data_IF_890175366914
#
_entry.id   IF_890175366914
#
_cell.length_a   1.000
_cell.length_b   1.000
_cell.length_c   1.000
_cell.angle_alpha   90.00
_cell.angle_beta   90.00
_cell.angle_gamma   90.00
#
_symmetry.space_group_name_H-M   'P 1'
#
loop_
_entity.id
_entity.type
_entity.pdbx_description
1 polymer ?
#
# COMPACT_ATOMS: atom_id res chain seq x y z
N UNK A 1 0.61 -3.67 -16.36
CA UNK A 1 0.64 -2.72 -17.68
C UNK A 1 0.38 -3.48 -18.93
N UNK A 2 -0.72 -2.79 -19.66
CA UNK A 2 -1.19 -3.64 -21.03
C UNK A 2 0.15 -4.69 -21.92
N UNK A 3 -0.62 -5.46 -22.44
CA UNK A 3 0.49 -6.10 -23.50
C UNK A 3 -0.11 -7.08 -24.46
N UNK A 4 0.13 -5.99 -25.61
CA UNK A 4 -0.66 -7.01 -26.77
C UNK A 4 0.37 -7.90 -27.76
N UNK A 5 -0.04 -9.10 -27.62
CA UNK A 5 0.60 -10.36 -28.61
C UNK A 5 0.23 -10.16 -29.66
N UNK A 6 1.02 -8.81 -31.34
CA UNK A 6 0.62 -9.90 -32.45
C UNK A 6 1.69 -10.53 -33.12
N UNK A 7 2.30 -11.45 -32.65
CA UNK A 7 2.91 -12.02 -32.82
C UNK A 7 3.01 -13.50 -32.42
N UNK A 8 4.58 -14.24 -32.14
CA UNK A 8 4.48 -15.78 -31.97
C UNK A 8 4.18 -15.32 -30.41
N UNK A 9 3.78 -16.83 -29.85
CA UNK A 9 3.56 -16.95 -28.51
C UNK A 9 4.44 -16.21 -27.60
N UNK A 10 4.50 -15.85 -26.06
CA UNK A 10 4.97 -15.03 -25.22
C UNK A 10 5.59 -15.74 -24.11
N UNK A 11 6.18 -16.47 -23.48
CA UNK A 11 6.64 -17.17 -22.05
C UNK A 11 6.89 -16.57 -20.95
N UNK A 12 8.16 -15.27 -21.23
CA UNK A 12 8.53 -14.45 -20.20
C UNK A 12 8.74 -12.82 -20.63
N UNK A 13 8.84 -12.25 -19.91
CA UNK A 13 9.63 -11.26 -19.70
C UNK A 13 10.41 -10.85 -18.74
N UNK A 14 11.18 -9.95 -18.93
CA UNK A 14 12.43 -9.47 -18.24
C UNK A 14 12.20 -7.93 -18.42
N UNK A 15 12.08 -7.36 -16.80
CA UNK A 15 12.40 -5.68 -16.63
C UNK A 15 13.72 -5.47 -15.97
N UNK A 16 14.17 -4.54 -16.71
CA UNK A 16 15.49 -4.22 -16.46
C UNK A 16 15.18 -2.73 -15.82
N UNK A 17 16.04 -2.51 -14.85
CA UNK A 17 17.12 -0.96 -14.81
C UNK A 17 18.35 -1.48 -14.95
N UNK A 18 19.28 -0.17 -14.61
CA UNK A 18 20.36 -0.40 -14.88
C UNK A 18 21.13 -1.59 -14.13
N UNK A 19 21.17 -1.63 -12.63
CA UNK A 19 21.36 -2.25 -11.69
C UNK A 19 20.68 -3.80 -11.65
N UNK A 20 19.48 -3.49 -11.76
CA UNK A 20 18.80 -4.56 -11.27
C UNK A 20 17.49 -5.24 -12.31
N UNK A 21 17.24 -6.82 -12.85
CA UNK A 21 16.84 -7.21 -13.47
C UNK A 21 16.00 -8.09 -12.93
N UNK A 22 14.48 -8.43 -13.01
CA UNK A 22 13.41 -9.00 -12.90
C UNK A 22 13.10 -10.21 -13.70
N UNK A 23 12.71 -11.21 -13.39
CA UNK A 23 12.15 -12.08 -14.89
C UNK A 23 10.70 -12.71 -14.38
N UNK A 24 9.74 -12.14 -15.02
CA UNK A 24 8.30 -12.66 -15.02
C UNK A 24 8.17 -13.72 -15.77
N UNK A 25 7.94 -14.92 -15.67
CA UNK A 25 7.51 -15.92 -16.65
C UNK A 25 5.35 -15.84 -16.16
N UNK A 26 4.80 -16.31 -17.19
CA UNK A 26 3.62 -16.26 -17.72
C UNK A 26 3.22 -16.40 -19.24
N UNK A 27 1.92 -17.67 -19.40
CA UNK A 27 1.68 -17.49 -21.07
C UNK A 27 0.87 -16.42 -21.65
N UNK A 28 1.34 -15.86 -22.77
CA UNK A 28 0.78 -15.23 -23.65
C UNK A 28 0.49 -15.35 -25.22
N UNK A 29 -0.24 -16.28 -25.26
CA UNK A 29 -0.49 -17.00 -26.86
C UNK A 29 -0.61 -15.60 -28.40
N UNK A 30 -0.41 -16.31 -29.34
CA UNK A 30 -0.38 -15.28 -30.35
C UNK A 30 -1.48 -14.57 -30.40
N UNK A 31 -1.93 -13.10 -30.55
CA UNK A 31 -3.16 -12.23 -30.84
C UNK A 31 -3.74 -12.26 -29.39
N UNK A 32 -3.61 -12.36 -28.50
CA UNK A 32 -3.97 -12.09 -26.95
C UNK A 32 -3.68 -10.96 -26.53
N UNK A 33 -4.04 -10.87 -25.57
CA UNK A 33 -3.76 -9.39 -24.66
C UNK A 33 -3.83 -9.42 -22.89
N UNK A 34 -2.62 -9.73 -22.34
CA UNK A 34 -2.69 -9.32 -20.74
C UNK A 34 -2.16 -8.67 -20.05
N UNK A 35 -2.74 -8.22 -18.62
CA UNK A 35 -2.14 -7.28 -18.21
C UNK A 35 -1.40 -8.32 -16.95
N UNK A 36 -0.11 -7.36 -16.85
CA UNK A 36 0.76 -7.87 -15.66
C UNK A 36 1.36 -6.97 -15.13
N UNK A 37 1.71 -7.13 -13.85
CA UNK A 37 2.55 -6.45 -13.15
C UNK A 37 3.93 -6.89 -13.21
N UNK A 38 5.28 -6.07 -13.03
CA UNK A 38 6.31 -6.41 -12.61
C UNK A 38 7.37 -5.49 -11.95
N UNK A 39 7.35 -6.09 -10.56
CA UNK A 39 7.99 -5.31 -9.40
C UNK A 39 9.46 -5.32 -9.29
N UNK A 40 9.85 -4.23 -9.70
CA UNK A 40 11.46 -4.41 -9.55
C UNK A 40 12.01 -3.07 -9.00
N UNK A 41 13.53 -3.28 -8.22
CA UNK A 41 13.81 -2.75 -7.03
C UNK A 41 14.99 -2.73 -7.66
N UNK A 42 15.15 -0.95 -7.54
CA UNK A 42 16.54 -0.57 -7.75
C UNK A 42 17.62 -0.69 -6.99
N UNK A 43 18.71 -1.28 -6.95
CA UNK A 43 19.97 -1.17 -5.90
C UNK A 43 20.28 0.06 -5.47
N UNK A 44 20.40 0.83 -6.57
CA UNK A 44 20.84 2.32 -6.01
C UNK A 44 19.74 3.28 -6.60
N UNK A 45 19.58 4.52 -6.13
CA UNK A 45 18.96 5.84 -5.71
C UNK A 45 18.95 6.39 -7.63
N UNK A 46 17.98 6.39 -8.30
CA UNK A 46 18.02 6.99 -9.62
C UNK A 46 16.48 8.03 -9.69
N UNK A 47 16.89 9.45 -10.00
CA UNK A 47 16.17 10.57 -9.67
C UNK A 47 15.03 10.12 -11.45
N UNK A 48 15.48 9.30 -12.14
CA UNK A 48 14.73 8.67 -13.36
C UNK A 48 15.15 7.80 -13.58
N UNK A 49 14.78 6.79 -14.50
CA UNK A 49 15.24 5.26 -15.34
C UNK A 49 14.37 4.75 -16.27
N UNK A 50 15.19 4.34 -17.64
CA UNK A 50 14.17 3.59 -18.06
C UNK A 50 14.30 2.33 -17.79
N UNK A 51 12.83 1.88 -17.80
CA UNK A 51 12.44 0.42 -17.35
C UNK A 51 12.74 -0.16 -19.19
N UNK A 52 13.34 -1.24 -18.96
CA UNK A 52 13.52 -2.17 -20.66
C UNK A 52 12.99 -2.89 -20.00
N UNK A 53 11.89 -3.62 -20.96
CA UNK A 53 11.21 -4.84 -20.77
C UNK A 53 11.34 -5.85 -22.24
N UNK A 54 12.07 -6.90 -22.12
CA UNK A 54 12.86 -7.62 -23.26
C UNK A 54 12.13 -9.16 -22.97
N UNK A 55 11.23 -9.61 -23.86
CA UNK A 55 10.66 -11.07 -24.13
C UNK A 55 11.37 -11.46 -24.52
N UNK A 56 10.83 -13.00 -24.63
CA UNK A 56 12.14 -14.14 -24.91
C UNK A 56 12.02 -14.41 -26.25
N UNK A 57 11.10 -13.81 -27.21
CA UNK A 57 11.21 -13.36 -28.55
C UNK A 57 11.90 -12.58 -28.87
N UNK A 58 12.68 -12.11 -27.91
CA UNK A 58 13.84 -10.53 -28.80
C UNK A 58 13.18 -9.14 -28.62
N UNK A 59 11.40 -9.15 -28.62
CA UNK A 59 10.88 -7.73 -28.70
C UNK A 59 11.15 -7.13 -27.28
N UNK A 60 11.64 -6.07 -27.24
CA UNK A 60 11.82 -5.13 -26.43
C UNK A 60 11.00 -3.51 -26.28
N UNK A 61 10.50 -3.36 -25.10
CA UNK A 61 9.77 -2.24 -25.06
C UNK A 61 10.37 -1.16 -24.07
N UNK A 62 10.47 0.27 -24.06
CA UNK A 62 10.90 0.60 -22.94
C UNK A 62 10.00 1.75 -22.45
N UNK A 63 9.89 2.06 -21.33
CA UNK A 63 9.03 2.96 -20.27
C UNK A 63 10.58 4.16 -19.60
N UNK A 64 10.33 5.47 -19.78
CA UNK A 64 10.77 6.50 -18.99
C UNK A 64 10.00 6.73 -17.81
N UNK A 65 10.35 6.16 -16.79
CA UNK A 65 10.12 6.18 -15.20
C UNK A 65 11.09 7.05 -14.48
N UNK A 66 10.23 8.64 -13.94
CA UNK A 66 10.32 9.82 -12.85
C UNK A 66 10.46 9.07 -11.51
N UNK A 67 11.38 8.61 -10.87
CA UNK A 67 11.60 8.49 -9.41
C UNK A 67 11.94 9.27 -8.78
N UNK A 68 11.08 9.09 -7.43
CA UNK A 68 11.31 10.44 -6.41
C UNK A 68 12.63 9.55 -5.65
N UNK A 69 13.74 9.88 -5.11
CA UNK A 69 14.32 9.16 -4.20
C UNK A 69 13.96 9.89 -3.06
N UNK A 70 13.63 8.54 -1.42
CA UNK A 70 13.11 8.89 -0.46
C UNK A 70 14.68 8.53 0.49
N UNK A 71 15.00 9.90 1.18
CA UNK A 71 16.41 9.01 2.12
C UNK A 71 16.12 8.14 3.04
N UNK A 72 16.96 7.10 3.32
CA UNK A 72 16.48 6.42 4.42
C UNK A 72 16.37 6.30 5.74
N UNK A 73 16.10 7.86 5.77
CA UNK A 73 15.80 8.31 7.43
C UNK A 73 14.26 9.12 7.25
N UNK A 74 13.93 9.11 5.70
CA UNK A 74 12.75 9.58 5.70
C UNK A 74 11.79 8.20 5.92
N UNK A 75 10.13 8.72 6.49
CA UNK A 75 9.08 8.07 6.54
C UNK A 75 8.35 8.09 5.08
N UNK A 76 7.88 7.19 4.57
CA UNK A 76 7.53 6.99 3.04
C UNK A 76 5.79 6.50 4.31
N UNK A 77 4.69 7.70 4.13
CA UNK A 77 3.42 7.21 4.51
C UNK A 77 2.12 7.06 3.35
N UNK A 78 1.61 5.84 2.95
CA UNK A 78 0.63 5.85 2.31
C UNK A 78 -0.58 6.01 2.76
N UNK A 79 -1.36 6.64 2.37
CA UNK A 79 -3.14 6.53 2.28
C UNK A 79 -4.11 5.87 1.55
N UNK A 80 -4.63 5.17 1.88
CA UNK A 80 -5.43 4.99 1.33
C UNK A 80 -6.90 5.46 1.97
N UNK A 81 -7.45 6.39 1.16
CA UNK A 81 -9.09 7.35 1.65
C UNK A 81 -9.61 8.26 0.34
N UNK A 82 -10.57 8.32 0.67
CA UNK A 82 -11.22 9.51 -0.44
C UNK A 82 -11.04 10.90 0.03
N UNK A 83 -10.17 10.95 1.57
CA UNK A 83 -9.54 12.11 1.73
C UNK A 83 -8.70 12.41 1.30
N UNK A 84 -7.81 13.51 0.52
CA UNK A 84 -6.53 13.52 0.59
C UNK A 84 -5.74 14.08 1.90
N UNK A 85 -6.58 14.82 3.08
CA UNK A 85 -6.12 15.46 4.48
C UNK A 85 -5.44 13.87 5.27
N UNK A 86 -5.65 12.80 4.84
CA UNK A 86 -5.15 11.59 5.55
C UNK A 86 -3.76 11.55 5.30
N UNK A 87 -3.45 11.59 4.31
CA UNK A 87 -2.23 11.05 3.93
C UNK A 87 -0.95 12.23 4.74
N UNK A 88 -1.50 13.54 5.00
CA UNK A 88 -1.03 14.72 5.70
C UNK A 88 -1.05 14.28 6.86
N UNK A 89 -1.55 13.99 7.66
CA UNK A 89 -2.06 13.83 9.31
C UNK A 89 0.07 13.90 9.71
N UNK A 90 0.58 13.03 9.17
CA UNK A 90 2.03 12.68 9.69
C UNK A 90 3.12 13.60 9.25
N UNK A 91 2.76 14.44 8.40
CA UNK A 91 2.82 15.80 8.02
C UNK A 91 3.28 16.92 9.19
N UNK A 92 2.92 16.92 9.75
CA UNK A 92 2.62 17.91 11.15
C UNK A 92 3.18 17.86 12.63
N UNK A 93 4.22 16.76 12.53
CA UNK A 93 4.96 16.32 13.59
C UNK A 93 6.19 16.98 13.37
N UNK A 94 6.42 18.15 14.09
CA UNK A 94 7.47 18.38 14.31
C UNK A 94 8.82 18.43 14.91
N UNK A 95 8.32 17.16 15.80
CA UNK A 95 8.90 16.72 16.87
C UNK A 95 9.95 15.68 16.48
N UNK A 96 10.19 15.11 14.85
CA UNK A 96 11.35 14.17 14.65
C UNK A 96 12.30 14.64 13.48
N UNK A 97 13.25 14.36 13.37
CA UNK A 97 14.04 14.77 12.60
C UNK A 97 13.51 14.18 10.92
N UNK A 98 12.67 13.49 10.65
CA UNK A 98 12.25 12.62 9.89
C UNK A 98 11.19 13.29 9.15
N UNK A 99 11.69 13.51 7.71
CA UNK A 99 10.84 13.58 6.49
C UNK A 99 9.26 12.70 6.47
N UNK A 100 8.59 13.51 6.25
CA UNK A 100 7.45 12.52 6.26
C UNK A 100 6.96 12.74 4.81
N UNK A 101 6.80 11.40 3.71
CA UNK A 101 6.60 11.81 2.35
C UNK A 101 5.39 11.15 2.32
N UNK A 102 4.09 12.00 2.17
CA UNK A 102 2.83 11.50 2.16
C UNK A 102 2.63 10.84 0.87
N UNK A 103 1.34 9.79 0.27
CA UNK A 103 1.38 9.05 -0.88
C UNK A 103 -0.18 8.86 -0.97
N UNK A 104 -0.49 9.68 -1.67
CA UNK A 104 -2.60 8.88 -1.79
C UNK A 104 -2.30 8.05 -2.39
N UNK A 105 -3.02 6.53 -2.72
CA UNK A 105 -3.25 5.41 -3.17
C UNK A 105 -4.41 4.93 -3.42
N UNK A 106 -4.89 5.09 -4.66
CA UNK A 106 -6.37 4.69 -5.06
C UNK A 106 -6.26 3.05 -5.09
N UNK A 107 -7.60 2.58 -4.74
CA UNK A 107 -7.89 1.24 -4.44
C UNK A 107 -6.95 0.21 -5.24
N UNK A 108 -7.36 0.38 -6.77
CA UNK A 108 -6.17 -0.23 -8.04
C UNK A 108 -5.35 0.27 -7.28
N UNK A 109 -4.51 1.67 -6.88
CA UNK A 109 -3.19 1.22 -6.96
C UNK A 109 -2.37 0.72 -5.96
N UNK A 110 -3.54 -0.12 -4.81
CA UNK A 110 -3.33 -1.26 -3.85
C UNK A 110 -2.04 -2.52 -4.42
N UNK A 111 -1.13 -2.60 -4.20
CA UNK A 111 -0.40 -3.57 -5.12
C UNK A 111 -0.42 -4.92 -4.55
N UNK A 112 -0.83 -5.98 -5.58
CA UNK A 112 -1.07 -7.44 -5.58
C UNK A 112 -0.23 -8.27 -4.83
N UNK A 113 0.90 -7.47 -4.70
CA UNK A 113 2.35 -8.62 -3.91
C UNK A 113 2.83 -7.52 -2.72
N UNK A 114 3.20 -8.14 -1.99
CA UNK A 114 4.19 -7.64 -0.40
C UNK A 114 5.25 -6.69 -0.67
N UNK A 115 6.19 -7.13 -1.72
CA UNK A 115 7.08 -6.24 -2.19
C UNK A 115 6.40 -4.68 -2.39
N UNK A 116 5.10 -4.78 -3.33
CA UNK A 116 5.20 -3.21 -3.57
C UNK A 116 4.84 -2.55 -3.02
N UNK A 117 4.69 -3.06 -1.39
CA UNK A 117 4.09 -2.04 0.09
C UNK A 117 5.84 -1.86 0.73
N UNK A 118 7.08 -2.43 -0.04
CA UNK A 118 8.40 -2.33 0.96
C UNK A 118 8.93 -1.47 1.07
N UNK A 119 8.62 -0.02 0.38
CA UNK A 119 8.94 0.88 0.34
C UNK A 119 8.09 1.70 0.89
N UNK A 120 7.11 1.52 1.69
CA UNK A 120 6.11 2.28 2.62
C UNK A 120 6.53 1.86 4.41
N UNK A 121 6.47 2.97 5.30
CA UNK A 121 6.34 2.53 6.43
C UNK A 121 5.30 2.15 7.17
N UNK A 122 4.20 2.86 6.25
CA UNK A 122 3.05 2.81 6.77
C UNK A 122 2.13 3.27 6.08
N UNK A 123 0.81 2.25 6.60
CA UNK A 123 0.12 2.46 5.14
C UNK A 123 -1.56 2.72 6.28
N UNK A 124 -1.86 3.65 5.57
CA UNK A 124 -3.51 4.39 6.11
C UNK A 124 -4.28 3.79 5.36
N UNK A 125 -5.92 3.28 6.36
CA UNK A 125 -6.75 3.09 5.41
C UNK A 125 -7.88 4.21 6.32
N UNK A 126 -8.52 4.94 5.46
CA UNK A 126 -9.13 5.66 6.30
C UNK A 126 -10.65 4.86 6.00
N UNK A 127 -12.12 5.51 6.98
CA UNK A 127 -12.99 5.45 7.43
C UNK A 127 -14.11 5.43 6.25
N UNK A 128 -13.40 6.01 5.29
CA UNK A 128 -14.45 6.56 4.51
C UNK A 128 -14.16 5.49 3.18
N UNK A 129 -13.05 4.06 3.11
CA UNK A 129 -12.90 3.54 2.13
C UNK A 129 -13.10 1.79 2.70
N UNK A 130 -13.60 1.14 1.82
CA UNK A 130 -14.12 -0.23 2.16
C UNK A 130 -13.25 -1.15 1.33
N UNK A 131 -12.52 -1.88 2.29
CA UNK A 131 -11.68 -2.67 2.74
C UNK A 131 -12.14 -4.34 2.34
N UNK A 132 -13.54 -4.51 2.00
CA UNK A 132 -14.04 -5.61 1.84
C UNK A 132 -13.95 -5.65 0.64
N UNK A 133 -14.30 -4.44 -0.51
CA UNK A 133 -13.51 -4.59 -1.80
C UNK A 133 -12.01 -5.02 -2.47
N UNK A 134 -11.33 -4.90 -1.41
CA UNK A 134 -10.21 -5.82 -1.76
C UNK A 134 -10.21 -6.92 -2.51
N UNK A 135 -9.25 -7.42 -3.39
CA UNK A 135 -9.38 -9.04 -3.33
C UNK A 135 -8.61 -9.67 -2.76
N UNK A 136 -8.28 -11.09 -2.33
CA UNK A 136 -7.48 -11.90 -1.71
C UNK A 136 -5.81 -11.94 -2.01
N UNK A 137 -5.65 -10.98 -3.66
CA UNK A 137 -4.29 -11.37 -3.17
C UNK A 137 -3.61 -9.47 -2.50
N UNK A 138 -4.77 -8.67 -2.75
CA UNK A 138 -4.53 -7.24 -2.20
C UNK A 138 -4.37 -7.67 -0.63
N UNK A 139 -5.00 -8.52 -0.09
CA UNK A 139 -5.54 -9.02 1.56
C UNK A 139 -4.51 -9.61 2.16
N UNK A 140 -3.42 -10.39 1.33
CA UNK A 140 -2.67 -11.48 1.58
C UNK A 140 -1.72 -10.34 1.70
N UNK A 141 -1.33 -9.81 0.51
CA UNK A 141 0.22 -8.84 0.29
C UNK A 141 0.01 -7.78 1.82
N UNK A 142 -1.14 -7.32 1.83
CA UNK A 142 -0.90 -6.32 3.28
C UNK A 142 -0.35 -7.46 4.56
N UNK A 143 -0.90 -8.24 4.41
CA UNK A 143 -1.02 -9.09 5.71
C UNK A 143 0.36 -9.82 5.59
N UNK A 144 1.28 -10.27 4.78
CA UNK A 144 2.63 -10.29 4.42
C UNK A 144 3.06 -9.43 5.15
N UNK A 145 3.23 -7.88 4.11
CA UNK A 145 3.71 -6.84 4.55
C UNK A 145 3.73 -6.42 6.07
N UNK A 146 2.66 -6.41 6.88
CA UNK A 146 2.86 -6.31 8.48
C UNK A 146 3.50 -7.33 9.11
N UNK A 147 3.05 -8.64 8.43
CA UNK A 147 3.67 -9.56 9.36
C UNK A 147 5.35 -9.48 9.18
N UNK A 148 5.98 -8.37 8.16
CA UNK A 148 7.47 -8.34 8.03
C UNK A 148 7.78 -6.69 8.63
N UNK A 149 6.84 -6.15 9.32
CA UNK A 149 7.60 -4.98 10.28
C UNK A 149 6.57 -3.86 9.82
N UNK A 150 5.62 -3.77 8.74
CA UNK A 150 4.85 -2.71 8.13
C UNK A 150 3.83 -2.37 8.80
N UNK A 151 3.99 -1.13 9.39
CA UNK A 151 2.91 -0.54 10.19
C UNK A 151 1.25 -0.22 9.32
N UNK A 152 0.34 -0.93 9.42
CA UNK A 152 -0.93 -0.68 9.40
C UNK A 152 -2.11 0.12 10.32
N UNK A 153 -2.32 1.34 10.04
CA UNK A 153 -3.85 1.93 10.67
C UNK A 153 -4.50 2.20 9.91
N UNK A 154 -5.73 1.46 10.58
CA UNK A 154 -7.06 1.67 10.20
C UNK A 154 -7.69 2.52 11.07
N UNK A 155 -8.53 3.49 10.30
CA UNK A 155 -9.41 4.33 11.07
C UNK A 155 -11.06 4.25 11.19
N UNK A 156 -10.86 4.12 12.44
CA UNK A 156 -12.29 3.51 13.00
C UNK A 156 -13.46 4.77 12.63
N UNK A 157 -15.09 4.57 12.83
CA UNK A 157 -15.91 5.74 12.80
C UNK A 157 -16.98 4.86 12.93
N UNK A 158 -17.70 5.75 12.14
CA UNK A 158 -19.54 5.38 11.93
C UNK A 158 -19.60 4.12 10.98
N UNK A 159 -18.77 3.96 9.98
CA UNK A 159 -18.99 3.25 8.97
C UNK A 159 -17.55 2.23 9.34
N UNK A 160 -17.50 1.62 10.80
CA UNK A 160 -16.73 0.42 11.04
C UNK A 160 -16.47 -1.03 10.66
N UNK A 161 -17.54 -1.17 10.07
CA UNK A 161 -17.80 -2.69 8.71
C UNK A 161 -16.73 -2.43 8.02
N UNK A 162 -16.35 -1.35 7.37
CA UNK A 162 -15.49 -1.35 6.01
C UNK A 162 -14.33 -1.70 6.23
N UNK A 163 -13.95 -2.08 7.54
CA UNK A 163 -12.45 -2.71 8.04
C UNK A 163 -12.72 -4.19 7.90
N UNK A 164 -13.47 -4.87 7.69
CA UNK A 164 -13.69 -6.36 8.08
C UNK A 164 -13.37 -7.01 6.78
N UNK A 165 -12.96 -6.33 5.45
CA UNK A 165 -12.10 -6.89 5.13
C UNK A 165 -10.31 -7.05 4.85
N UNK A 166 -10.20 -6.53 6.39
CA UNK A 166 -8.85 -6.90 7.22
C UNK A 166 -8.90 -7.06 8.28
N UNK A 167 -9.87 -8.10 8.52
CA UNK A 167 -10.54 -8.14 10.14
C UNK A 167 -9.42 -9.12 10.48
N UNK A 168 -8.64 -9.81 9.70
CA UNK A 168 -7.52 -10.98 10.48
C UNK A 168 -6.00 -10.35 10.68
N UNK A 169 -5.73 -9.06 9.85
CA UNK A 169 -5.05 -8.31 10.32
C UNK A 169 -4.85 -7.60 11.32
N UNK A 170 -6.22 -7.34 11.91
CA UNK A 170 -6.18 -6.61 12.73
C UNK A 170 -5.73 -7.04 14.37
N UNK A 171 -5.42 -5.83 15.54
CA UNK A 171 -5.44 -6.48 16.24
C UNK A 171 -6.47 -6.41 17.54
N UNK A 172 -7.76 -6.02 16.85
CA UNK A 172 -8.60 -5.24 17.46
C UNK A 172 -9.64 -6.04 16.41
N UNK A 173 -11.42 -6.80 17.64
CA UNK A 173 -12.33 -7.25 16.76
C UNK A 173 -13.54 -6.25 16.85
N UNK A 174 -13.72 -5.54 15.55
CA UNK A 174 -15.09 -4.39 15.88
C UNK A 174 -16.37 -5.02 16.27
N UNK A 175 -17.14 -4.56 17.00
CA UNK A 175 -18.38 -5.06 17.20
C UNK A 175 -19.89 -3.96 17.21
N UNK A 176 -19.46 -2.94 16.86
CA UNK A 176 -19.86 -1.81 16.79
C UNK A 176 -19.48 -0.55 16.96
N UNK A 177 -20.25 0.79 17.29
CA UNK A 177 -20.16 2.10 17.74
C UNK A 177 -21.05 2.65 18.78
N UNK A 178 -20.23 3.66 19.18
CA UNK A 178 -20.82 4.48 20.51
C UNK A 178 -20.33 5.62 20.35
N UNK A 179 -21.07 6.64 20.89
CA UNK A 179 -21.02 8.10 20.88
C UNK A 179 -20.24 8.59 22.13
N UNK A 180 -19.10 9.37 21.91
CA UNK A 180 -18.34 10.24 22.81
C UNK A 180 -18.24 11.74 22.79
N UNK A 181 -18.35 12.00 23.91
CA UNK A 181 -18.64 13.30 23.75
C UNK A 181 -16.99 14.43 24.09
N UNK A 182 -16.25 13.29 24.31
CA UNK A 182 -14.65 13.97 24.97
C UNK A 182 -14.30 12.53 24.72
N UNK A 183 -12.43 12.55 23.68
CA UNK A 183 -11.38 12.30 23.82
C UNK A 183 -10.03 12.31 24.63
N UNK A 184 -9.86 11.45 25.67
CA UNK A 184 -8.57 11.86 25.77
C UNK A 184 -7.66 11.03 25.73
N UNK A 185 -6.28 12.23 25.05
CA UNK A 185 -5.49 11.79 24.31
C UNK A 185 -4.44 11.21 25.41
N UNK A 186 -3.13 10.30 25.03
CA UNK A 186 -2.54 9.67 25.73
C UNK A 186 -1.83 10.78 26.65
N UNK A 187 -1.49 11.41 26.11
CA UNK A 187 -0.54 12.33 27.03
C UNK A 187 -1.76 13.70 27.71
N UNK A 188 -2.98 13.17 27.99
CA UNK A 188 -3.66 13.44 29.13
C UNK A 188 -4.66 14.81 28.21
N UNK A 189 -3.94 14.77 27.48
CA UNK A 189 -5.43 16.51 26.52
C UNK A 189 -6.52 15.87 26.59
N UNK A 190 -7.30 16.30 26.61
CA UNK A 190 -8.85 16.64 26.50
C UNK A 190 -9.53 16.67 25.24
N UNK A 191 -9.86 16.75 24.01
CA UNK A 191 -10.68 17.15 23.13
C UNK A 191 -11.98 16.80 23.45
N UNK A 192 -12.52 18.24 23.18
CA UNK A 192 -14.24 18.12 23.05
C UNK A 192 -14.90 17.86 22.12
N UNK A 193 -15.98 17.03 21.94
CA UNK A 193 -16.77 16.89 20.70
C UNK A 193 -17.69 16.04 20.08
N UNK A 194 -18.36 16.03 19.08
CA UNK A 194 -19.23 14.62 19.06
C UNK A 194 -18.21 13.58 18.34
N UNK A 195 -17.97 12.76 18.42
CA UNK A 195 -16.99 11.49 18.31
C UNK A 195 -18.00 10.07 18.26
N UNK A 196 -17.60 9.50 17.04
CA UNK A 196 -18.20 8.04 16.84
C UNK A 196 -17.26 7.20 17.14
N UNK A 197 -16.44 6.42 18.18
CA UNK A 197 -15.93 5.77 18.36
C UNK A 197 -16.16 3.96 18.19
N UNK A 198 -15.39 3.47 17.60
CA UNK A 198 -15.77 1.65 17.49
C UNK A 198 -15.20 1.24 19.03
N UNK A 199 -16.21 0.45 19.16
CA UNK A 199 -16.59 -0.64 20.30
C UNK A 199 -16.29 -2.43 20.16
N UNK A 200 -15.61 -2.64 20.96
CA UNK A 200 -15.34 -4.10 20.43
C UNK A 200 -14.35 -4.59 21.43
N UNK A 201 -13.33 -5.74 21.36
CA UNK A 201 -12.51 -6.29 22.07
C UNK A 201 -11.02 -6.48 21.35
N UNK A 202 -9.99 -6.68 21.98
CA UNK A 202 -8.85 -6.55 21.36
C UNK A 202 -8.36 -8.05 21.57
N UNK A 203 -8.19 -8.63 20.08
CA UNK A 203 -7.50 -9.85 20.11
C UNK A 203 -6.57 -10.46 20.80
N UNK A 204 -6.64 -11.95 21.15
CA UNK A 204 -5.49 -12.61 22.08
C UNK A 204 -4.29 -12.34 21.76
N UNK A 205 -3.57 -11.81 22.51
CA UNK A 205 -1.83 -11.75 22.33
C UNK A 205 -2.16 -9.68 21.25
N UNK A 206 -2.82 -9.09 21.24
CA UNK A 206 -2.75 -7.51 21.21
C UNK A 206 -2.43 -7.01 22.23
N UNK A 207 -1.37 -5.88 21.73
CA UNK A 207 -0.41 -5.19 22.80
C UNK A 207 -1.41 -3.77 22.93
N UNK A 208 -1.85 -3.60 23.40
CA UNK A 208 -2.74 -2.04 24.13
C UNK A 208 -1.18 -1.48 24.56
N UNK A 209 -0.94 -0.15 23.10
CA UNK A 209 -0.16 0.95 23.54
C UNK A 209 -0.62 2.05 24.72
#
# INVERSE_FOLDING_TARGET
>A
MTVENQGAALHSVTASLPDTREKLQFDLPANARKHFEVYVQPEYSYGSSNVVLEYDKGKKTTAFLKMECISPEDMMVAAWSKSAALATLFSASNETNTTVVPVTVPRDGLPENAIGYRALNILLIGADVDTRTLNEAQVTAIQEWVRNGGDLIVVGGGNWTYALGLADTLPFTPQGTYQAQEITSPDGSVMAGDFTLVKGAPRPNAHLL
#
